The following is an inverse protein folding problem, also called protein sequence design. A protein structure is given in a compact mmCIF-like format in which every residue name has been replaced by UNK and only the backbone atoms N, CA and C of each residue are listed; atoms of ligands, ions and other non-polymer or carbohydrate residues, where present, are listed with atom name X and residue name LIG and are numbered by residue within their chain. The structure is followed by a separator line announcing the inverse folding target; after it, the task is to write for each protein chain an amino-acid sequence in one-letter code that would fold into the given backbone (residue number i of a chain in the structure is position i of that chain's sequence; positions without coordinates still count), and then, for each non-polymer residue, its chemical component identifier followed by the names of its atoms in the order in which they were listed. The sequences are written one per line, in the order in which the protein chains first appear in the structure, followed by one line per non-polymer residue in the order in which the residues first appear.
data_IF_466920000203
#
_entry.id   IF_466920000203
#
_cell.length_a   1.000
_cell.length_b   1.000
_cell.length_c   1.000
_cell.angle_alpha   90.00
_cell.angle_beta   90.00
_cell.angle_gamma   90.00
#
_symmetry.space_group_name_H-M   'P 1'
#
loop_
_entity.id
_entity.type
_entity.pdbx_description
1 polymer ?
#
# COMPACT_ATOMS: atom_id res chain seq x y z
N UNK A 1 8.57 0.47 11.58
CA UNK A 1 9.70 1.20 10.58
C UNK A 1 9.60 2.42 11.33
N UNK A 2 8.33 3.20 11.78
CA UNK A 2 8.49 4.82 12.68
C UNK A 2 9.60 4.58 14.14
N UNK A 3 8.93 3.16 14.70
CA UNK A 3 10.06 3.18 15.84
C UNK A 3 11.43 2.96 15.65
N UNK A 4 11.56 2.52 14.54
CA UNK A 4 13.36 2.25 14.19
C UNK A 4 13.88 3.34 13.57
N UNK A 5 13.62 3.98 12.73
CA UNK A 5 13.93 5.72 12.99
C UNK A 5 13.93 6.24 13.95
N UNK A 6 12.64 6.47 14.54
CA UNK A 6 13.03 7.21 16.28
C UNK A 6 13.64 7.15 16.77
N UNK A 7 14.71 5.59 17.51
CA UNK A 7 15.56 4.68 17.68
C UNK A 7 16.62 5.32 17.61
N UNK A 8 16.52 4.80 15.95
CA UNK A 8 17.98 5.66 15.57
C UNK A 8 18.16 6.50 15.99
N UNK A 9 17.42 7.49 15.59
CA UNK A 9 17.71 9.51 15.82
C UNK A 9 18.09 9.09 17.29
N UNK A 10 17.31 8.42 18.46
CA UNK A 10 16.91 9.42 19.83
C UNK A 10 18.26 8.39 20.36
N UNK A 11 18.69 7.36 20.06
CA UNK A 11 20.14 7.13 20.57
C UNK A 11 21.05 7.27 19.92
N UNK A 12 21.22 8.02 18.57
CA UNK A 12 22.34 8.04 18.04
C UNK A 12 23.06 6.95 17.56
N UNK A 13 22.46 5.93 17.24
CA UNK A 13 23.00 4.89 16.61
C UNK A 13 23.45 4.90 15.44
N UNK A 14 23.60 5.74 14.50
CA UNK A 14 23.89 6.48 13.15
C UNK A 14 23.86 5.24 11.67
N UNK A 15 22.91 4.37 12.02
CA UNK A 15 22.49 3.31 11.17
C UNK A 15 22.18 3.71 9.60
N UNK A 16 22.54 3.42 8.90
CA UNK A 16 22.45 3.62 7.63
C UNK A 16 21.08 3.14 6.96
N UNK A 17 20.05 3.41 5.87
CA UNK A 17 18.58 3.30 5.84
C UNK A 17 18.91 1.38 5.08
N UNK A 18 20.18 1.19 4.55
CA UNK A 18 20.41 -0.34 4.41
C UNK A 18 20.37 -1.10 5.83
N UNK A 19 20.89 -0.62 6.59
CA UNK A 19 20.88 -1.63 7.96
C UNK A 19 19.96 -0.97 8.96
N UNK A 20 19.23 -0.50 8.65
CA UNK A 20 17.41 -0.15 9.34
C UNK A 20 16.93 -1.21 8.40
N UNK A 21 17.08 -1.53 7.05
CA UNK A 21 16.28 -2.22 6.32
C UNK A 21 16.21 -3.77 6.42
N UNK A 22 17.80 -4.26 6.84
CA UNK A 22 18.13 -5.39 6.85
C UNK A 22 17.57 -5.34 7.93
N UNK A 23 17.65 -4.73 9.19
CA UNK A 23 17.00 -4.72 11.02
C UNK A 23 15.15 -5.22 10.57
N UNK A 24 14.56 -4.02 9.69
CA UNK A 24 13.45 -4.10 9.76
C UNK A 24 12.72 -5.70 9.24
N UNK A 25 13.41 -6.06 8.04
CA UNK A 25 13.48 -7.43 7.72
C UNK A 25 13.08 -8.42 8.04
N UNK A 26 13.95 -8.77 9.78
CA UNK A 26 13.81 -9.50 10.94
C UNK A 26 12.69 -9.55 11.60
N UNK A 27 11.54 -8.00 11.72
CA UNK A 27 10.33 -7.68 12.31
C UNK A 27 9.36 -8.28 11.68
N UNK A 28 9.35 -7.70 9.91
CA UNK A 28 8.53 -8.23 8.85
C UNK A 28 8.86 -7.96 7.56
N UNK A 29 8.08 -8.38 6.99
CA UNK A 29 8.49 -8.31 5.18
C UNK A 29 8.21 -6.89 4.96
N UNK A 30 7.21 -6.57 5.11
CA UNK A 30 6.83 -4.97 4.92
C UNK A 30 7.36 -3.69 5.44
N UNK A 31 8.07 -4.35 6.71
CA UNK A 31 9.29 -3.12 7.41
C UNK A 31 10.34 -2.52 6.31
N UNK A 32 11.01 -3.12 5.68
CA UNK A 32 12.05 -2.34 4.95
C UNK A 32 10.89 -1.37 3.62
N UNK A 33 9.77 -1.92 3.11
CA UNK A 33 9.40 -0.87 2.27
C UNK A 33 8.39 0.06 3.17
N UNK A 34 8.15 -0.11 4.06
CA UNK A 34 7.74 1.09 4.74
C UNK A 34 8.80 2.01 5.72
N UNK A 35 9.94 1.79 5.97
CA UNK A 35 11.36 1.90 6.10
C UNK A 35 11.46 3.42 4.99
N UNK A 36 11.68 2.69 3.62
CA UNK A 36 12.49 3.43 2.29
C UNK A 36 10.76 4.73 1.80
N UNK A 37 9.65 3.93 1.91
CA UNK A 37 8.44 4.47 0.96
C UNK A 37 8.87 4.71 -0.45
N UNK A 38 7.80 5.92 -0.92
CA UNK A 38 7.70 5.95 -1.83
C UNK A 38 6.83 4.96 -2.69
N UNK A 39 7.59 4.80 -4.37
CA UNK A 39 6.81 3.86 -4.95
C UNK A 39 8.16 2.85 -5.36
N UNK A 40 7.98 1.30 -5.15
CA UNK A 40 8.96 0.32 -4.90
C UNK A 40 8.11 -1.11 -5.72
N UNK A 41 8.87 -1.31 -6.79
CA UNK A 41 9.24 -2.63 -6.89
C UNK A 41 10.22 -3.82 -5.63
N UNK A 42 8.68 -4.53 -4.98
CA UNK A 42 9.00 -5.44 -3.89
C UNK A 42 9.35 -6.46 -4.46
N UNK A 43 10.08 -7.83 -4.09
CA UNK A 43 10.77 -9.14 -4.65
C UNK A 43 10.82 -9.57 -3.82
N UNK A 44 10.94 -11.20 -4.02
CA UNK A 44 11.22 -11.97 -2.98
C UNK A 44 10.11 -11.90 -1.91
N UNK A 45 10.89 -12.23 -0.86
CA UNK A 45 9.92 -12.36 0.80
C UNK A 45 9.44 -10.46 1.12
N UNK A 46 10.02 -9.93 0.38
CA UNK A 46 9.43 -8.46 0.92
C UNK A 46 11.13 -7.94 0.78
N UNK A 47 11.42 -8.40 0.79
CA UNK A 47 13.21 -8.49 1.02
C UNK A 47 14.01 -7.43 -0.28
N UNK A 48 13.57 -7.33 -1.01
CA UNK A 48 14.32 -7.30 -2.60
C UNK A 48 13.69 -5.88 -2.73
N UNK A 49 14.00 -5.06 -2.61
CA UNK A 49 13.41 -3.54 -3.06
C UNK A 49 14.28 -2.76 -4.09
N UNK A 50 13.38 -1.92 -5.09
CA UNK A 50 14.21 -1.47 -6.11
C UNK A 50 12.79 0.10 -6.32
N UNK A 51 13.27 1.20 -5.68
CA UNK A 51 12.99 2.00 -5.50
C UNK A 51 12.37 2.61 -7.20
N UNK A 52 11.31 3.38 -7.21
CA UNK A 52 10.74 3.45 -8.87
C UNK A 52 10.63 5.28 -8.44
N UNK A 53 10.37 5.73 -10.04
CA UNK A 53 9.85 7.05 -9.54
C UNK A 53 9.14 7.49 -9.06
N UNK A 54 8.52 8.00 -8.64
CA UNK A 54 7.04 8.78 -8.39
C UNK A 54 5.72 7.94 -8.63
N UNK A 55 4.86 7.61 -8.51
CA UNK A 55 3.44 7.48 -9.56
C UNK A 55 2.81 8.79 -9.25
N UNK A 56 2.02 8.55 -10.42
CA UNK A 56 1.33 10.33 -11.39
C UNK A 56 0.74 10.01 -10.48
N UNK A 57 0.10 11.63 -10.48
CA UNK A 57 -0.56 12.67 -9.14
C UNK A 57 -1.75 11.62 -9.25
N UNK A 58 -2.50 11.24 -8.38
CA UNK A 58 -3.04 10.15 -7.92
C UNK A 58 -4.16 10.81 -6.41
N UNK A 59 -5.61 10.09 -6.59
CA UNK A 59 -6.21 9.68 -5.46
C UNK A 59 -6.69 8.75 -4.88
N UNK A 60 -6.86 8.01 -3.65
CA UNK A 60 -6.88 6.96 -3.43
C UNK A 60 -7.96 7.17 -2.43
N UNK A 61 -9.08 6.15 -2.56
CA UNK A 61 -10.54 5.97 -1.68
C UNK A 61 -10.13 4.85 -1.03
N UNK A 62 -9.69 4.39 0.18
CA UNK A 62 -9.32 3.05 1.09
C UNK A 62 -10.73 2.86 1.81
N UNK A 63 -10.69 1.36 1.88
CA UNK A 63 -12.49 1.25 2.78
C UNK A 63 -11.64 -0.38 3.38
N UNK A 64 -11.45 -0.06 3.92
CA UNK A 64 -11.22 -1.52 5.16
C UNK A 64 -12.87 -1.84 5.98
N UNK A 65 -13.82 -3.07 5.54
CA UNK A 65 -14.53 -3.74 6.07
C UNK A 65 -14.17 -4.51 7.83
N UNK A 66 -15.40 -4.58 8.18
CA UNK A 66 -15.09 -4.63 9.70
C UNK A 66 -14.48 -6.00 9.89
N UNK A 67 -14.07 -6.76 9.24
CA UNK A 67 -13.27 -7.97 9.55
C UNK A 67 -12.08 -8.07 8.84
N UNK A 68 -11.81 -9.13 9.07
CA UNK A 68 -9.88 -9.32 8.69
C UNK A 68 -10.14 -10.67 8.25
N UNK A 69 -9.01 -10.45 7.47
CA UNK A 69 -8.70 -11.94 6.38
C UNK A 69 -7.24 -12.86 6.58
N UNK A 70 -7.45 -13.68 7.20
CA UNK A 70 -5.82 -14.14 7.25
C UNK A 70 -5.13 -14.32 6.63
N UNK A 71 -3.80 -13.75 6.37
CA UNK A 71 -2.98 -13.78 5.38
C UNK A 71 -2.45 -15.14 5.15
N UNK A 72 -2.46 -16.21 5.97
CA UNK A 72 -1.81 -17.69 5.98
C UNK A 72 -2.59 -18.84 5.08
N UNK A 73 -4.29 -17.65 5.61
CA UNK A 73 -4.90 -18.72 4.86
C UNK A 73 -5.12 -18.45 3.47
N UNK A 74 -5.25 -16.95 3.17
CA UNK A 74 -5.10 -16.73 2.19
C UNK A 74 -4.23 -17.04 1.06
N UNK A 75 -2.68 -16.84 1.40
CA UNK A 75 -1.94 -17.59 0.52
C UNK A 75 -1.47 -19.54 0.54
N UNK A 76 -2.37 -20.18 1.74
CA UNK A 76 -3.13 -21.85 1.53
C UNK A 76 -3.89 -22.37 0.55
N UNK A 77 -4.91 -20.98 0.46
CA UNK A 77 -5.67 -21.49 -1.07
C UNK A 77 -4.98 -20.90 -2.05
N UNK A 78 -4.31 -19.54 -2.36
CA UNK A 78 -3.76 -19.45 -3.26
C UNK A 78 -3.06 -20.88 -3.75
N UNK A 79 -2.05 -21.38 -3.00
CA UNK A 79 -1.61 -22.44 -3.69
C UNK A 79 -2.09 -23.99 -3.60
N UNK A 80 -3.41 -23.67 -3.47
CA UNK A 80 -4.33 -24.70 -3.48
C UNK A 80 -4.92 -24.68 -4.52
N UNK A 81 -5.97 -23.49 -5.03
CA UNK A 81 -6.73 -23.19 -6.24
C UNK A 81 -5.99 -22.48 -7.13
N UNK A 82 -4.99 -21.93 -6.63
CA UNK A 82 -4.14 -20.34 -7.84
C UNK A 82 -5.00 -19.10 -8.33
N UNK A 83 -4.87 -18.79 -9.04
CA UNK A 83 -5.72 -17.40 -9.35
C UNK A 83 -5.57 -17.41 -11.21
N UNK A 84 -6.50 -16.90 -12.31
CA UNK A 84 -6.46 -16.77 -13.28
C UNK A 84 -6.18 -14.83 -13.59
N UNK A 85 -5.54 -14.26 -12.29
CA UNK A 85 -4.97 -13.06 -12.30
C UNK A 85 -3.72 -13.11 -12.51
N UNK A 86 -2.75 -12.63 -13.04
CA UNK A 86 -1.41 -12.16 -13.13
C UNK A 86 -0.91 -10.85 -13.81
N UNK A 87 -0.88 -9.99 -12.51
CA UNK A 87 -0.39 -8.67 -13.16
C UNK A 87 1.05 -8.52 -13.75
N UNK A 88 0.89 -8.16 -14.87
CA UNK A 88 2.32 -7.56 -15.62
C UNK A 88 2.78 -6.53 -14.65
N UNK A 89 3.70 -6.63 -13.77
CA UNK A 89 4.53 -6.13 -12.58
C UNK A 89 5.60 -5.00 -13.88
N UNK A 90 6.08 -6.00 -14.84
CA UNK A 90 6.89 -4.61 -15.63
C UNK A 90 6.28 -4.07 -16.90
N UNK A 91 5.58 -4.08 -17.30
CA UNK A 91 4.35 -3.33 -17.57
C UNK A 91 3.52 -2.15 -16.83
N UNK A 92 3.38 -2.39 -15.39
CA UNK A 92 3.31 -1.42 -14.89
C UNK A 92 4.62 -0.50 -14.45
N UNK A 93 5.61 -1.41 -13.72
CA UNK A 93 6.53 0.13 -13.84
C UNK A 93 7.08 0.72 -15.40
N UNK A 94 7.00 0.43 -16.27
CA UNK A 94 7.13 1.26 -17.71
C UNK A 94 6.13 2.16 -17.60
N UNK A 95 5.16 1.73 -17.42
CA UNK A 95 4.05 2.97 -16.87
C UNK A 95 4.20 3.86 -15.93
N UNK A 96 4.60 3.46 -14.56
CA UNK A 96 4.98 4.58 -13.50
C UNK A 96 6.64 5.60 -13.96
N UNK A 97 6.82 4.93 -14.91
CA UNK A 97 8.35 5.38 -15.46
C UNK A 97 8.07 6.43 -16.59
N UNK A 98 6.75 6.04 -17.35
CA UNK A 98 5.95 6.89 -18.22
C UNK A 98 5.50 8.21 -17.84
N UNK A 99 5.13 7.55 -16.71
CA UNK A 99 3.48 8.96 -15.86
C UNK A 99 2.64 9.06 -16.04
N UNK A 100 2.38 7.58 -16.95
CA UNK A 100 0.56 7.26 -17.36
C UNK A 100 -0.09 6.62 -16.42
N UNK A 101 -0.92 7.39 -15.23
CA UNK A 101 -1.58 7.01 -14.59
C UNK A 101 -3.02 5.72 -15.44
N UNK A 102 -2.91 5.97 -16.52
CA UNK A 102 -4.00 4.95 -16.68
C UNK A 102 -3.63 3.64 -17.50
N UNK A 103 -2.22 3.61 -17.90
CA UNK A 103 -1.67 2.77 -18.07
C UNK A 103 -0.92 1.78 -16.84
N UNK A 104 -0.51 2.28 -15.37
CA UNK A 104 -0.36 1.89 -14.55
C UNK A 104 -1.52 1.24 -13.63
N UNK A 105 -2.72 1.85 -13.84
CA UNK A 105 -3.58 0.88 -13.55
C UNK A 105 -4.62 0.08 -14.37
N UNK A 106 -4.47 0.36 -15.50
CA UNK A 106 -4.72 -0.98 -16.27
C UNK A 106 -3.58 -2.88 -16.42
N UNK A 107 -2.97 -2.15 -15.93
CA UNK A 107 -1.80 -3.56 -15.48
C UNK A 107 -1.65 -3.88 -14.04
N UNK A 108 -2.49 -2.79 -13.10
CA UNK A 108 -2.87 -3.16 -11.67
C UNK A 108 -3.55 -4.79 -11.67
N UNK A 109 -3.41 -5.76 -10.66
CA UNK A 109 -4.22 -6.36 -10.46
C UNK A 109 -3.53 -7.15 -8.89
N UNK A 110 -4.81 -8.11 -8.44
CA UNK A 110 -3.82 -8.64 -7.16
C UNK A 110 -4.32 -10.20 -7.29
N UNK A 111 -3.05 -10.78 -7.36
CA UNK A 111 -4.19 -12.60 -7.61
C UNK A 111 -4.70 -13.18 -6.42
N UNK A 112 -4.57 -12.66 -4.99
CA UNK A 112 -5.04 -13.18 -4.11
C UNK A 112 -6.56 -12.84 -4.21
N UNK A 113 -6.98 -12.04 -4.70
CA UNK A 113 -8.65 -11.52 -4.64
C UNK A 113 -9.39 -12.36 -5.09
N UNK A 114 -9.07 -13.39 -5.92
CA UNK A 114 -9.58 -14.87 -5.51
C UNK A 114 -10.05 -15.87 -4.87
N UNK A 115 -9.39 -15.59 -3.81
CA UNK A 115 -8.52 -16.66 -3.07
C UNK A 115 -8.87 -16.07 -1.36
N UNK A 116 -8.85 -14.61 -1.55
CA UNK A 116 -9.35 -14.33 0.26
C UNK A 116 -10.03 -14.17 0.80
N UNK A 117 -11.33 -14.64 0.29
CA UNK A 117 -12.63 -15.10 0.62
C UNK A 117 -13.37 -13.61 1.57
N UNK A 118 -12.47 -12.93 1.18
CA UNK A 118 -13.01 -11.21 1.51
C UNK A 118 -14.87 -10.87 0.60
N UNK A 119 -16.00 -11.37 1.56
CA UNK A 119 -16.87 -10.97 1.18
C UNK A 119 -17.25 -10.19 0.40
N UNK A 120 -16.78 -8.51 0.96
CA UNK A 120 -17.27 -6.87 0.29
C UNK A 120 -16.38 -6.69 -0.60
N UNK A 121 -15.78 -7.44 -1.24
CA UNK A 121 -14.47 -7.22 -2.29
C UNK A 121 -15.75 -6.41 -3.30
N UNK A 122 -15.91 -7.11 -3.80
CA UNK A 122 -16.67 -6.81 -5.66
C UNK A 122 -17.74 -5.86 -5.42
N UNK A 123 -18.80 -5.91 -3.95
CA UNK A 123 -19.28 -4.41 -3.66
C UNK A 123 -18.75 -3.13 -3.51
N UNK A 124 -17.96 -3.04 -2.78
CA UNK A 124 -16.67 -1.94 -2.47
C UNK A 124 -16.01 -1.53 -4.11
N UNK A 125 -15.46 -2.46 -4.55
CA UNK A 125 -15.28 -1.68 -5.98
C UNK A 125 -16.10 -1.69 -6.99
N UNK A 126 -17.11 -2.09 -7.39
CA UNK A 126 -18.04 -1.97 -8.24
C UNK A 126 -19.04 -0.08 -7.45
N UNK A 127 -18.88 0.02 -6.64
CA UNK A 127 -19.01 0.98 -5.98
C UNK A 127 -18.12 2.17 -6.30
N UNK A 128 -16.84 1.79 -6.08
CA UNK A 128 -15.91 3.19 -6.49
C UNK A 128 -15.72 3.25 -7.81
N UNK A 129 -15.63 2.04 -8.53
CA UNK A 129 -15.97 2.12 -10.27
C UNK A 129 -17.05 3.28 -10.14
N UNK A 130 -18.26 3.04 -10.04
CA UNK A 130 -19.42 3.60 -10.42
C UNK A 130 -19.53 5.23 -9.74
N UNK A 131 -18.26 5.61 -8.82
CA UNK A 131 -18.12 7.22 -8.62
C UNK A 131 -16.56 7.56 -9.68
N UNK A 132 -16.19 6.66 -10.29
CA UNK A 132 -15.05 7.33 -11.38
C UNK A 132 -13.68 6.47 -10.98
N UNK A 133 -13.71 5.61 -10.37
CA UNK A 133 -12.08 4.90 -9.93
C UNK A 133 -11.49 4.54 -11.33
N UNK A 134 -10.35 4.84 -11.66
CA UNK A 134 -9.78 4.23 -13.07
C UNK A 134 -9.89 2.89 -12.53
N UNK A 135 -9.47 2.12 -11.40
CA UNK A 135 -9.11 0.91 -10.88
C UNK A 135 -9.70 0.67 -9.19
N UNK A 136 -9.90 -0.32 -9.28
CA UNK A 136 -10.30 -0.45 -7.79
C UNK A 136 -9.92 -2.09 -7.73
N UNK A 137 -9.57 -2.13 -6.72
CA UNK A 137 -8.72 -3.57 -6.37
C UNK A 137 -8.41 -3.90 -4.59
N UNK A 138 -8.16 -4.94 -4.32
CA UNK A 138 -7.99 -5.46 -2.89
C UNK A 138 -6.70 -5.15 -2.37
N UNK A 139 -6.18 -4.74 -1.58
CA UNK A 139 -4.64 -4.88 -0.60
C UNK A 139 -4.01 -5.81 -0.43
N UNK A 140 -3.36 -6.50 -0.63
CA UNK A 140 -2.47 -7.65 0.33
C UNK A 140 -3.28 -8.89 0.21
N UNK A 141 -3.62 -9.39 1.26
CA UNK A 141 -4.26 -10.51 1.27
C UNK A 141 -5.81 -10.05 1.80
N UNK A 142 -6.57 -8.73 1.83
CA UNK A 142 -7.52 -8.17 2.26
C UNK A 142 -7.43 -7.88 3.30
N UNK A 143 -8.73 -7.93 4.19
CA UNK A 143 -9.72 -7.54 3.32
C UNK A 143 -10.30 -5.97 2.82
N UNK A 144 -8.96 -5.07 3.10
CA UNK A 144 -8.77 -3.78 2.14
C UNK A 144 -9.35 -3.67 0.82
N UNK A 145 -10.27 -2.61 0.70
CA UNK A 145 -9.80 -2.14 -0.68
C UNK A 145 -9.49 -0.99 -0.90
N UNK A 146 -9.48 -0.65 -2.35
CA UNK A 146 -8.92 1.25 -2.58
C UNK A 146 -9.62 1.08 -3.95
N UNK A 147 -9.65 2.11 -4.55
CA UNK A 147 -9.97 2.85 -5.91
C UNK A 147 -8.70 4.31 -5.79
N UNK A 148 -8.44 3.86 -7.26
CA UNK A 148 -7.26 4.90 -8.12
C UNK A 148 -8.51 6.10 -8.61
N UNK A 149 -8.45 7.53 -8.65
CA UNK A 149 -9.00 8.59 -8.87
C UNK A 149 -7.95 9.19 -9.70
N UNK A 150 -7.94 10.07 -10.38
CA UNK A 150 -7.54 11.25 -11.62
C UNK A 150 -8.42 12.44 -10.95
N UNK A 151 -9.12 12.38 -10.47
CA UNK A 151 -10.04 13.49 -9.48
C UNK A 151 -10.38 13.39 -8.01
N UNK A 152 -9.96 14.60 -7.49
CA UNK A 152 -10.33 14.69 -6.27
C UNK A 152 -11.57 14.18 -5.61
N UNK A 153 -12.86 15.26 -6.65
CA UNK A 153 -13.92 15.35 -6.35
C UNK A 153 -14.73 14.12 -6.49
N UNK A 154 -14.39 13.31 -7.54
CA UNK A 154 -14.59 11.82 -8.05
C UNK A 154 -14.17 10.69 -6.79
N UNK A 155 -13.26 10.84 -5.97
CA UNK A 155 -12.68 10.58 -5.40
C UNK A 155 -13.74 10.95 -3.69
N UNK A 156 -13.49 11.82 -3.50
CA UNK A 156 -14.63 12.44 -2.36
C UNK A 156 -16.17 11.54 -2.32
N UNK A 157 -16.57 12.16 -3.60
CA UNK A 157 -17.99 11.63 -4.09
C UNK A 157 -18.19 9.81 -3.08
N UNK A 158 -17.06 9.30 -3.94
CA UNK A 158 -16.85 7.59 -3.50
C UNK A 158 -16.59 7.26 -2.31
N UNK A 159 -15.61 8.19 -1.59
CA UNK A 159 -15.32 8.32 0.00
C UNK A 159 -16.78 8.67 0.64
N UNK A 160 -17.71 9.80 0.37
CA UNK A 160 -19.02 9.73 1.19
C UNK A 160 -20.11 8.59 0.61
N UNK A 161 -19.86 7.89 -0.34
CA UNK A 161 -21.23 6.21 -0.77
C UNK A 161 -20.74 5.67 0.32
N UNK A 162 -19.51 5.30 0.79
CA UNK A 162 -18.63 4.01 1.12
C UNK A 162 -18.82 4.37 2.87
N UNK A 163 -19.28 5.45 3.10
CA UNK A 163 -18.87 5.89 4.74
C UNK A 163 -20.26 5.58 5.25
N UNK A 164 -21.51 5.33 5.21
CA UNK A 164 -22.49 4.93 5.76
C UNK A 164 -22.41 3.13 6.02
N UNK A 165 -21.79 2.38 4.94
CA UNK A 165 -21.76 1.01 5.11
C UNK A 165 -20.42 0.68 5.54
N UNK A 166 -19.41 1.37 5.35
CA UNK A 166 -17.89 1.45 6.30
C UNK A 166 -17.69 2.46 7.38
N UNK A 167 -16.87 2.08 8.32
CA UNK A 167 -16.86 2.77 9.20
C UNK A 167 -15.17 3.45 9.04
N UNK A 168 -14.29 2.53 8.52
CA UNK A 168 -12.98 3.02 8.27
C UNK A 168 -13.04 3.10 6.61
N UNK A 169 -12.70 4.89 6.09
CA UNK A 169 -12.80 4.78 4.71
C UNK A 169 -12.43 6.06 5.30
N UNK A 170 -10.89 6.24 3.76
CA UNK A 170 -10.11 6.99 3.95
C UNK A 170 -9.66 7.44 2.54
N UNK A 171 -8.97 9.23 2.37
CA UNK A 171 -9.22 9.68 1.64
C UNK A 171 -8.05 9.54 1.47
N UNK A 172 -6.70 9.65 0.63
CA UNK A 172 -5.21 9.69 0.75
C UNK A 172 -4.24 10.21 -0.83
N UNK A 173 -3.71 10.40 -0.30
CA UNK A 173 -2.56 10.39 -1.46
C UNK A 173 -0.70 9.69 -1.36
N UNK A 174 -0.38 9.49 -2.94
CA UNK A 174 0.94 9.24 -2.77
C UNK A 174 1.78 10.15 -1.80
N UNK A 175 2.94 9.42 -1.07
CA UNK A 175 3.87 9.75 -0.42
C UNK A 175 4.95 9.54 -0.95
N UNK A 176 6.05 10.22 -0.77
CA UNK A 176 7.23 10.38 -1.60
C UNK A 176 8.38 9.78 -0.43
N UNK A 177 8.15 9.31 1.21
CA UNK A 177 8.97 8.69 1.94
C UNK A 177 8.95 7.87 2.84
N UNK A 178 9.78 6.80 3.19
CA UNK A 178 9.12 7.17 4.68
C UNK A 178 9.14 7.59 5.97
N UNK A 179 9.24 7.23 7.20
CA UNK A 179 8.96 8.08 7.95
C UNK A 179 10.41 9.03 8.88
N UNK A 180 9.46 10.44 9.16
CA UNK A 180 10.96 11.37 8.76
C UNK A 180 10.78 11.42 10.56
N UNK A 181 12.01 11.97 11.08
CA UNK A 181 11.92 13.13 12.46
C UNK A 181 11.04 14.48 11.85
N UNK A 182 10.20 15.22 12.67
CA UNK A 182 9.89 16.39 11.96
C UNK A 182 10.14 17.35 13.61
N UNK A 183 10.28 16.68 14.27
CA UNK A 183 11.03 17.65 15.26
C UNK A 183 12.02 16.67 16.42
N UNK A 184 13.23 17.25 16.42
CA UNK A 184 14.11 17.08 17.51
C UNK A 184 14.24 18.09 18.95
N UNK A 185 12.85 17.32 19.78
CA UNK A 185 13.63 17.70 21.58
C UNK A 185 14.88 17.61 21.79
N UNK A 186 15.62 18.54 22.14
CA UNK A 186 17.10 18.67 23.37
C UNK A 186 16.22 17.70 24.51
N UNK A 187 16.56 16.44 24.58
CA UNK A 187 16.02 15.89 25.64
C UNK A 187 17.36 15.64 26.42
N UNK A 188 17.62 16.15 27.14
CA UNK A 188 18.07 16.24 28.60
C UNK A 188 19.76 16.80 28.13
N UNK A 189 19.87 17.70 28.56
CA UNK A 189 21.25 18.68 29.02
C UNK A 189 21.38 17.97 30.37
N UNK A 190 22.42 16.97 30.65
CA UNK A 190 22.42 16.19 32.03
C UNK A 190 23.33 17.43 32.33
N UNK A 191 23.05 17.96 33.96
CA UNK A 191 23.39 18.78 34.63
C UNK A 191 24.63 17.61 35.30
#
# INVERSE_FOLDING_TARGET
AAVLVGMNELYGARLSMSELCALGAKIGADVPFALMGGTCRVQGVGDLLKALPPVPDCWFTVVMPDYGVSTPEAFAAYDTVGSSTHPDCEAQEKAIRAGDLDAVCAAAGNALEECSGAKDNEAIKALLRAHGAVTALMTGSGAAVFGVFDDETAARNALAALRPNYKQCYLCRPTHGGPRVTVRRQMFEKK
#
